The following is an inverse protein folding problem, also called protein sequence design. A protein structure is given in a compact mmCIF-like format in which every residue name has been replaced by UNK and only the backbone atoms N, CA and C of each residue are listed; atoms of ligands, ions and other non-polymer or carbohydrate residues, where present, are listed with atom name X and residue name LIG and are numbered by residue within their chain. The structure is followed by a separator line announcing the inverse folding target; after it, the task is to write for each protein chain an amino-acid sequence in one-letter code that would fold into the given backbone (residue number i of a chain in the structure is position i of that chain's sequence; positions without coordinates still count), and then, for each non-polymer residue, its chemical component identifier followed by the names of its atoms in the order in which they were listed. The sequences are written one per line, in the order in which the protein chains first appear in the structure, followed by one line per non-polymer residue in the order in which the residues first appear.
data_IF_895580867551
#
_entry.id   IF_895580867551
#
_cell.length_a   1.000
_cell.length_b   1.000
_cell.length_c   1.000
_cell.angle_alpha   90.00
_cell.angle_beta   90.00
_cell.angle_gamma   90.00
#
_symmetry.space_group_name_H-M   'P 1'
#
loop_
_entity.id
_entity.type
_entity.pdbx_description
1 polymer ?
#
# COMPACT_ATOMS: atom_id res chain seq x y z
N UNK A 1 7.69 12.76 -4.70
CA UNK A 1 8.22 11.75 -6.01
C UNK A 1 8.40 10.29 -5.48
N UNK A 2 9.29 9.89 -4.20
CA UNK A 2 9.45 8.65 -3.76
C UNK A 2 8.31 8.42 -2.79
N UNK A 3 7.53 9.10 -2.17
CA UNK A 3 6.45 8.96 -1.25
C UNK A 3 6.17 7.80 -1.47
N UNK A 4 5.45 7.49 -2.45
CA UNK A 4 4.31 6.40 -3.13
C UNK A 4 5.55 4.91 -3.16
N UNK A 5 6.62 5.35 -3.34
CA UNK A 5 7.49 4.10 -3.12
C UNK A 5 8.21 3.60 -2.07
N UNK A 6 7.99 4.53 -1.10
CA UNK A 6 8.28 4.29 -0.10
C UNK A 6 7.32 3.74 1.07
N UNK A 7 6.43 4.17 0.44
CA UNK A 7 4.63 3.73 1.55
C UNK A 7 4.32 2.55 1.13
N UNK A 8 4.58 2.08 -0.37
CA UNK A 8 5.03 0.87 -0.67
C UNK A 8 5.30 -0.54 -0.41
N UNK A 9 6.57 0.45 0.06
CA UNK A 9 7.51 -1.03 0.81
C UNK A 9 7.19 -0.86 1.72
N UNK A 10 7.33 0.43 2.96
CA UNK A 10 6.44 -0.08 4.43
C UNK A 10 5.43 -1.00 4.48
N UNK A 11 4.33 -1.06 3.03
CA UNK A 11 3.63 -1.83 3.43
C UNK A 11 3.56 -3.15 3.54
N UNK A 12 4.64 -3.38 2.21
CA UNK A 12 4.84 -4.40 2.24
C UNK A 12 5.33 -5.41 3.39
N UNK A 13 6.26 -4.56 4.02
CA UNK A 13 6.87 -5.11 4.83
C UNK A 13 6.57 -5.17 6.17
N UNK A 14 5.44 -4.57 6.31
CA UNK A 14 3.80 -4.87 7.43
C UNK A 14 3.74 -6.50 7.27
N UNK A 15 2.93 -6.36 5.63
CA UNK A 15 2.00 -7.41 5.52
C UNK A 15 2.84 -8.67 5.55
N UNK A 16 4.36 -8.77 5.06
CA UNK A 16 5.29 -9.87 5.41
C UNK A 16 5.51 -10.09 7.24
N UNK A 17 5.08 -9.42 7.46
CA UNK A 17 5.71 -9.60 9.16
C UNK A 17 4.57 -9.81 9.87
N UNK A 18 3.02 -9.87 8.81
CA UNK A 18 1.65 -10.43 9.66
C UNK A 18 0.72 -9.12 10.41
N UNK A 19 1.45 -8.04 9.88
CA UNK A 19 0.99 -6.69 10.07
C UNK A 19 -0.12 -6.14 9.73
N UNK A 20 -1.08 -7.16 9.23
CA UNK A 20 -1.51 -6.71 8.36
C UNK A 20 -2.94 -5.63 8.59
N UNK A 21 -2.82 -4.81 9.38
CA UNK A 21 -3.60 -3.59 10.14
C UNK A 21 -2.43 -1.98 9.67
N UNK A 22 -1.85 -2.86 9.82
CA UNK A 22 -0.44 -1.47 8.90
C UNK A 22 -0.16 -1.22 7.68
N UNK A 23 -0.21 -2.26 7.08
CA UNK A 23 0.00 -2.62 5.75
C UNK A 23 -1.20 -2.00 5.24
N UNK A 24 -2.30 -2.61 5.58
CA UNK A 24 -3.55 -2.14 4.81
C UNK A 24 -3.59 -0.12 5.16
N UNK A 25 -2.72 0.50 6.26
CA UNK A 25 -3.14 1.68 6.49
C UNK A 25 -1.64 2.49 5.23
N UNK A 26 -0.92 1.64 5.27
CA UNK A 26 0.08 2.04 3.99
C UNK A 26 -0.64 2.28 2.81
N UNK A 27 -1.03 0.77 2.51
CA UNK A 27 -1.76 1.06 1.54
C UNK A 27 -2.58 1.90 0.82
N UNK A 28 -3.97 2.41 1.72
CA UNK A 28 -4.65 3.07 1.83
C UNK A 28 -3.68 4.85 1.89
N UNK A 29 -2.89 5.08 2.02
CA UNK A 29 -2.32 6.52 2.28
C UNK A 29 -1.39 6.82 0.49
N UNK A 30 -1.45 5.14 0.33
CA UNK A 30 -0.83 5.60 -1.25
C UNK A 30 -1.78 6.03 -2.04
N UNK A 31 -3.29 5.38 -2.06
CA UNK A 31 -4.65 5.28 -2.53
C UNK A 31 -4.87 6.94 -2.43
N UNK A 32 -4.68 7.71 -1.40
CA UNK A 32 -5.17 9.17 -1.14
C UNK A 32 -3.77 9.68 -1.67
N UNK A 33 -2.92 9.92 -2.07
CA UNK A 33 -1.47 10.30 -2.60
C UNK A 33 -2.45 11.05 -3.93
N UNK A 34 -2.36 12.87 -3.94
CA UNK A 34 -2.83 12.86 -5.41
C UNK A 34 -1.30 12.51 -6.89
N UNK A 35 -0.49 12.52 -6.25
CA UNK A 35 0.66 12.67 -7.20
C UNK A 35 1.00 10.92 -7.23
N UNK A 36 0.79 10.31 -7.21
CA UNK A 36 0.92 9.05 -6.78
C UNK A 36 1.51 8.54 -7.98
N UNK A 37 2.35 7.31 -8.34
CA UNK A 37 2.54 6.46 -9.57
C UNK A 37 1.36 5.95 -9.42
N UNK A 38 0.88 5.88 -11.01
CA UNK A 38 -0.35 4.83 -10.86
C UNK A 38 -0.49 3.44 -10.59
N UNK A 39 1.18 2.91 -10.98
CA UNK A 39 1.23 1.79 -11.09
C UNK A 39 1.12 1.19 -10.20
N UNK A 40 1.83 1.58 -8.64
CA UNK A 40 1.96 1.59 -7.72
C UNK A 40 0.29 1.71 -6.63
N UNK A 41 -0.58 2.95 -7.33
CA UNK A 41 -1.55 3.17 -6.87
C UNK A 41 -2.22 1.56 -7.20
N UNK A 42 -2.09 1.27 -8.56
CA UNK A 42 -2.95 -0.22 -8.89
C UNK A 42 -2.78 -1.34 -7.96
N UNK A 43 -1.05 -1.45 -7.77
CA UNK A 43 -1.02 -2.62 -7.27
C UNK A 43 -0.61 -2.13 -5.54
N UNK A 44 -0.99 -0.78 -4.82
CA UNK A 44 -1.49 -1.11 -3.80
C UNK A 44 -3.24 -1.65 -3.54
N UNK A 45 -3.96 -1.01 -4.75
CA UNK A 45 -5.19 -1.39 -4.62
C UNK A 45 -5.64 -2.81 -4.58
N UNK A 46 -4.67 -3.40 -5.62
CA UNK A 46 -4.89 -4.62 -5.59
C UNK A 46 -4.70 -5.50 -4.30
N UNK A 47 -3.69 -5.54 -3.86
CA UNK A 47 -2.99 -5.87 -2.62
C UNK A 47 -4.05 -5.87 -1.19
N UNK A 48 -4.90 -4.33 -1.17
CA UNK A 48 -6.00 -3.89 -0.31
C UNK A 48 -6.87 -5.06 -0.62
N UNK A 49 -7.85 -5.57 -1.83
CA UNK A 49 -8.96 -6.09 -2.35
C UNK A 49 -8.60 -7.59 -2.47
N UNK A 50 -7.10 -8.08 -2.71
CA UNK A 50 -7.09 -9.41 -2.64
C UNK A 50 -6.69 -10.12 -1.17
N UNK A 51 -5.39 -9.58 -0.59
CA UNK A 51 -4.75 -10.09 0.35
C UNK A 51 -5.29 -9.32 1.55
N UNK A 52 -5.61 -8.22 1.66
CA UNK A 52 -6.06 -7.64 3.08
C UNK A 52 -7.55 -7.19 2.68
N UNK A 53 -7.89 -7.60 2.43
CA UNK A 53 -9.72 -7.04 2.59
C UNK A 53 -10.36 -8.20 3.14
N UNK A 54 -10.95 -7.96 4.44
CA UNK A 54 -11.90 -8.99 5.06
C UNK A 54 -13.12 -9.51 4.36
#
# INVERSE_FOLDING_TARGET
IWKSDALYLMGEYFYHNNQKKKAKEFFNQILTLKNSNINIKKAAQKRLNRDLSD
#
